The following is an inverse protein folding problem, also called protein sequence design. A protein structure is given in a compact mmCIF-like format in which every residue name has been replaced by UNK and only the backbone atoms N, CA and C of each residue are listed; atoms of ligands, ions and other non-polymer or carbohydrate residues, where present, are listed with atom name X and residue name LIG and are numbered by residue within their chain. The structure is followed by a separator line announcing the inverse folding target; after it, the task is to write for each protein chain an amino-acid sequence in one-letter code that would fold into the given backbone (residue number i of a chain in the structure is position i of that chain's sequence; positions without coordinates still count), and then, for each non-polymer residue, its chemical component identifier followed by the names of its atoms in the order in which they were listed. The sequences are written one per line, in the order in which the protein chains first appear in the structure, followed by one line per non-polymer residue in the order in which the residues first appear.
data_IF_048845703186
#
_entry.id   IF_048845703186
#
_cell.length_a   1.000
_cell.length_b   1.000
_cell.length_c   1.000
_cell.angle_alpha   90.00
_cell.angle_beta   90.00
_cell.angle_gamma   90.00
#
_symmetry.space_group_name_H-M   'P 1'
#
loop_
_entity.id
_entity.type
_entity.pdbx_description
1 polymer ?
#
# COMPACT_ATOMS: atom_id res chain seq x y z
N UNK A 1 13.84 6.11 -21.35
CA UNK A 1 12.64 5.78 -21.19
C UNK A 1 12.52 5.44 -19.64
N UNK A 2 10.97 6.19 -19.03
CA UNK A 2 11.10 6.03 -17.58
C UNK A 2 9.66 5.88 -17.09
N UNK A 3 8.48 4.83 -17.73
CA UNK A 3 7.26 4.33 -17.69
C UNK A 3 7.47 3.58 -16.00
N UNK A 4 8.45 3.52 -15.51
CA UNK A 4 8.30 3.11 -13.88
C UNK A 4 8.35 4.43 -12.82
N UNK A 5 8.94 5.83 -13.56
CA UNK A 5 8.68 7.32 -12.78
C UNK A 5 7.44 7.46 -12.55
N UNK A 6 6.44 7.31 -13.23
CA UNK A 6 5.45 7.75 -13.66
C UNK A 6 4.79 7.31 -11.97
N UNK A 7 4.61 6.08 -12.29
CA UNK A 7 3.79 5.17 -11.06
C UNK A 7 4.38 5.26 -9.78
N UNK A 8 5.66 5.30 -9.54
CA UNK A 8 6.21 6.21 -8.30
C UNK A 8 5.67 7.32 -7.90
N UNK A 9 6.04 8.49 -8.62
CA UNK A 9 5.22 10.09 -8.61
C UNK A 9 3.89 10.04 -7.92
N UNK A 10 3.25 8.77 -8.91
CA UNK A 10 1.28 9.12 -8.35
C UNK A 10 1.17 8.48 -6.72
N UNK A 11 2.20 7.17 -6.94
CA UNK A 11 1.69 6.48 -5.30
C UNK A 11 2.93 7.93 -3.88
N UNK A 12 4.14 8.22 -4.47
CA UNK A 12 3.74 9.55 -3.79
C UNK A 12 2.94 10.27 -3.57
N UNK A 13 2.48 10.98 -4.61
CA UNK A 13 1.38 12.18 -4.25
C UNK A 13 0.50 12.04 -3.70
N UNK A 14 -0.16 10.14 -3.71
CA UNK A 14 -1.22 9.78 -2.82
C UNK A 14 -0.52 9.54 -1.12
N UNK A 15 0.42 9.16 -1.26
CA UNK A 15 1.09 9.47 0.36
C UNK A 15 1.12 10.42 0.92
N UNK A 16 1.40 11.39 0.27
CA UNK A 16 1.76 12.91 0.33
C UNK A 16 0.27 13.86 1.07
N UNK A 17 -0.95 12.71 0.40
CA UNK A 17 -2.16 13.11 0.83
C UNK A 17 -3.22 13.59 0.04
N UNK A 18 -2.56 13.94 -1.32
CA UNK A 18 -3.14 14.69 -2.26
C UNK A 18 -4.58 13.62 -3.08
N UNK A 19 -5.49 14.26 -3.20
CA UNK A 19 -6.52 13.70 -3.49
C UNK A 19 -6.65 13.24 -5.18
N UNK A 20 -7.49 12.38 -5.18
CA UNK A 20 -7.51 11.52 -7.07
C UNK A 20 -7.77 12.92 -7.61
N UNK A 21 -8.93 13.58 -7.20
CA UNK A 21 -9.11 14.97 -8.21
C UNK A 21 -7.76 15.87 -8.12
N UNK A 22 -6.87 15.80 -7.37
CA UNK A 22 -5.50 16.63 -7.70
C UNK A 22 -4.50 16.05 -8.57
N UNK A 23 -4.52 14.80 -8.30
CA UNK A 23 -3.21 13.96 -9.33
C UNK A 23 -3.90 13.86 -10.94
N UNK A 24 -5.31 13.63 -10.86
CA UNK A 24 -5.77 13.56 -11.95
C UNK A 24 -5.64 15.21 -13.03
N UNK A 25 -5.69 16.01 -12.29
CA UNK A 25 -5.52 17.55 -12.89
C UNK A 25 -3.65 18.07 -13.07
N UNK A 26 -3.29 17.04 -12.70
CA UNK A 26 -1.84 17.63 -12.44
C UNK A 26 -1.63 16.25 -14.20
N UNK A 27 -1.85 15.17 -14.09
CA UNK A 27 -1.12 14.15 -14.80
C UNK A 27 -2.05 13.65 -16.23
N UNK A 28 -3.42 14.00 -16.06
CA UNK A 28 -4.63 13.97 -16.93
C UNK A 28 -4.52 12.23 -17.19
N UNK A 29 -4.41 11.69 -15.84
CA UNK A 29 -4.67 10.03 -15.92
C UNK A 29 -5.74 9.67 -15.76
N UNK A 30 -6.32 8.97 -16.05
CA UNK A 30 -8.04 8.26 -15.77
C UNK A 30 -8.17 8.14 -14.46
N UNK A 31 -9.17 8.92 -13.97
CA UNK A 31 -9.43 8.78 -12.33
C UNK A 31 -9.79 7.14 -11.95
N UNK A 32 -10.20 6.06 -12.89
CA UNK A 32 -10.51 5.09 -12.67
C UNK A 32 -9.12 4.54 -12.11
N UNK A 33 -8.11 4.64 -13.03
CA UNK A 33 -6.43 4.00 -12.71
C UNK A 33 -6.07 4.62 -11.53
N UNK A 34 -6.59 5.80 -10.80
CA UNK A 34 -5.84 6.65 -9.91
C UNK A 34 -6.55 6.27 -8.55
N UNK A 35 -7.44 5.87 -8.68
CA UNK A 35 -8.11 5.20 -7.53
C UNK A 35 -7.58 3.53 -7.32
N UNK A 36 -7.65 3.04 -8.30
CA UNK A 36 -6.68 1.40 -7.81
C UNK A 36 -5.10 1.73 -7.51
N UNK A 37 -4.66 2.90 -8.00
CA UNK A 37 -3.30 3.43 -7.03
C UNK A 37 -3.10 3.76 -5.68
N UNK A 38 -4.97 4.29 -5.64
CA UNK A 38 -5.19 4.94 -4.10
C UNK A 38 -4.95 3.78 -3.20
N UNK A 39 -6.00 2.22 -3.52
CA UNK A 39 -6.40 1.61 -2.98
C UNK A 39 -5.74 0.73 -3.01
N UNK A 40 -4.37 0.47 -4.03
CA UNK A 40 -3.25 -0.50 -3.58
C UNK A 40 -2.40 0.28 -2.23
N UNK A 41 -2.12 1.80 -2.36
CA UNK A 41 -1.60 2.48 -1.67
C UNK A 41 -2.03 2.44 0.66
N UNK A 42 -3.46 2.91 -0.07
CA UNK A 42 -3.71 2.01 1.61
C UNK A 42 -4.32 1.04 1.80
N UNK A 43 -4.04 0.11 1.15
CA UNK A 43 -4.11 -1.28 1.84
C UNK A 43 -2.96 -2.09 2.35
N UNK A 44 -1.23 -1.45 1.01
CA UNK A 44 -0.13 -1.49 1.50
C UNK A 44 -0.12 -0.63 3.21
N UNK A 45 -0.86 0.78 3.58
CA UNK A 45 -0.86 1.20 4.86
C UNK A 45 -1.36 0.46 6.00
N UNK A 46 -2.94 -0.12 5.17
CA UNK A 46 -3.45 -0.89 6.45
C UNK A 46 -2.83 -2.33 6.42
N UNK A 47 -2.38 -3.23 5.50
CA UNK A 47 -1.43 -3.96 6.16
C UNK A 47 -0.19 -3.78 6.77
N UNK A 48 0.50 -2.78 6.55
CA UNK A 48 1.76 -2.27 7.54
C UNK A 48 1.10 -1.80 8.91
N UNK A 49 0.05 -1.41 9.52
CA UNK A 49 -0.83 -0.86 10.49
C UNK A 49 -0.86 -2.54 11.22
N UNK A 50 -1.52 -2.95 10.29
CA UNK A 50 -2.17 -4.53 11.22
C UNK A 50 -1.31 -5.67 11.32
N UNK A 51 -0.16 -5.37 10.81
CA UNK A 51 1.39 -6.29 10.67
C UNK A 51 0.80 -8.06 10.54
N UNK A 52 1.93 -8.92 10.92
CA UNK A 52 1.59 -10.26 10.88
C UNK A 52 0.55 -10.37 11.35
N UNK A 53 0.10 -10.31 12.74
CA UNK A 53 -0.79 -10.55 14.32
C UNK A 53 -2.45 -10.52 13.33
N UNK A 54 -2.15 -8.98 12.83
CA UNK A 54 -3.84 -9.47 12.08
C UNK A 54 -3.82 -9.53 10.41
N UNK A 55 -2.70 -10.51 9.78
CA UNK A 55 -3.03 -10.93 8.56
C UNK A 55 -3.78 -11.85 8.88
N UNK A 56 -4.95 -12.48 9.26
CA UNK A 56 -5.52 -13.30 9.28
C UNK A 56 -5.95 -14.37 7.63
N UNK A 57 -6.23 -15.68 8.05
CA UNK A 57 -6.44 -16.23 6.74
C UNK A 57 -7.11 -15.38 5.33
N UNK A 58 -8.22 -15.06 6.26
CA UNK A 58 -9.44 -14.66 5.34
C UNK A 58 -9.20 -13.15 4.96
N UNK A 59 -8.44 -12.60 5.72
CA UNK A 59 -7.60 -11.17 4.66
C UNK A 59 -6.38 -11.22 3.84
N UNK A 60 -5.46 -11.98 3.93
CA UNK A 60 -4.55 -13.15 2.94
C UNK A 60 -5.53 -13.52 2.03
N UNK A 61 -6.79 -13.78 1.85
CA UNK A 61 -8.08 -14.45 0.99
C UNK A 61 -8.24 -13.21 -0.33
N UNK A 62 -8.06 -12.02 0.80
CA UNK A 62 -8.80 -10.72 0.52
C UNK A 62 -8.09 -10.11 -0.45
N UNK A 63 -6.56 -10.27 0.06
CA UNK A 63 -5.48 -9.45 -0.64
C UNK A 63 -5.11 -10.17 -2.38
N UNK A 64 -5.03 -11.83 -2.09
CA UNK A 64 -4.88 -12.10 -3.03
C UNK A 64 -5.61 -12.34 -4.65
N UNK A 65 -7.38 -12.56 -4.26
CA UNK A 65 -8.24 -11.96 -4.67
C UNK A 65 -8.02 -10.22 -5.52
N UNK A 66 -7.74 -9.76 -4.79
CA UNK A 66 -7.44 -8.13 -5.09
C UNK A 66 -6.13 -8.01 -5.83
N UNK A 67 -4.98 -8.92 -6.31
CA UNK A 67 -3.70 -9.22 -7.20
C UNK A 67 -2.41 -8.89 -6.29
N UNK A 68 -3.25 -8.86 -4.87
CA UNK A 68 -1.38 -8.98 -4.09
C UNK A 68 -0.73 -10.08 -4.26
N UNK A 69 0.59 -10.27 -4.83
CA UNK A 69 1.72 -10.92 -4.93
C UNK A 69 1.95 -11.45 -3.45
N UNK A 70 2.20 -12.82 -3.38
CA UNK A 70 2.48 -13.27 -1.79
C UNK A 70 3.97 -12.63 -1.12
N UNK A 71 4.91 -12.12 -2.43
CA UNK A 71 6.14 -11.85 -2.07
C UNK A 71 5.83 -10.16 -1.55
N UNK A 72 5.14 -9.38 -2.26
CA UNK A 72 4.51 -8.09 -1.85
C UNK A 72 4.23 -7.95 -0.60
N UNK A 73 3.40 -9.17 0.09
CA UNK A 73 2.53 -9.05 1.17
C UNK A 73 3.78 -9.34 2.10
N UNK A 74 4.22 -10.10 2.03
CA UNK A 74 5.79 -11.03 2.34
C UNK A 74 6.40 -9.85 3.33
N UNK A 75 6.80 -9.10 1.76
CA UNK A 75 7.86 -8.00 2.45
C UNK A 75 7.03 -6.96 3.15
N UNK A 76 6.09 -6.43 2.87
CA UNK A 76 5.51 -5.50 3.88
C UNK A 76 5.18 -6.16 5.40
N UNK A 77 4.13 -7.38 5.05
CA UNK A 77 4.53 -8.03 7.28
C UNK A 77 6.03 -8.01 7.38
N UNK A 78 7.12 -8.35 7.07
CA UNK A 78 8.64 -8.81 7.08
C UNK A 78 8.97 -7.25 7.50
N UNK A 79 9.01 -6.21 6.44
CA UNK A 79 9.24 -4.92 7.24
C UNK A 79 8.94 -4.49 8.67
N UNK A 80 8.00 -5.08 9.13
CA UNK A 80 7.71 -4.45 10.46
C UNK A 80 8.27 -5.84 11.57
N UNK A 81 8.56 -7.12 11.22
CA UNK A 81 9.54 -7.59 11.66
C UNK A 81 11.03 -7.36 12.20
N UNK A 82 11.51 -6.72 11.36
CA UNK A 82 13.20 -5.35 11.29
C UNK A 82 12.43 -4.12 12.01
N UNK A 83 11.75 -3.36 11.79
CA UNK A 83 10.89 -2.43 12.46
C UNK A 83 10.34 -2.42 13.70
N UNK A 84 9.64 -3.00 14.12
CA UNK A 84 9.12 -2.99 15.57
C UNK A 84 9.60 -3.85 16.69
N UNK A 85 10.88 -2.68 17.57
CA UNK A 85 10.87 -2.96 18.30
C UNK A 85 10.65 -2.68 19.68
N UNK A 86 8.57 -1.69 19.04
CA UNK A 86 7.91 -1.69 20.50
C UNK A 86 6.66 -3.37 20.53
N UNK A 87 7.13 -3.99 20.76
CA UNK A 87 6.06 -5.19 21.48
C UNK A 87 6.41 -4.99 22.98
N UNK A 88 7.61 -4.43 23.65
CA UNK A 88 7.92 -4.78 24.62
C UNK A 88 7.21 -3.33 25.30
N UNK A 89 5.90 -3.89 25.68
CA UNK A 89 5.24 -3.21 26.44
C UNK A 89 5.35 -4.14 28.19
N UNK A 90 6.29 -3.34 29.23
CA UNK A 90 6.64 -3.67 30.51
C UNK A 90 5.12 -3.40 31.33
N UNK A 91 4.51 -4.35 31.81
CA UNK A 91 4.02 -4.45 32.62
C UNK A 91 3.74 -5.93 33.51
#
# INVERSE_FOLDING_TARGET
MPALSVFWYIADAFRAGLSVDGVFNLTNIDRWFLVQIEELVRLEEKVAEVGINGLDADFLRTLKRKGFADARLAKLAGVREAGNPQAARPV
#
